data_IF_218255141869
#
_entry.id   IF_218255141869
#
_cell.length_a   1.000
_cell.length_b   1.000
_cell.length_c   1.000
_cell.angle_alpha   90.00
_cell.angle_beta   90.00
_cell.angle_gamma   90.00
#
_symmetry.space_group_name_H-M   'P 1'
#
loop_
_entity.id
_entity.type
_entity.pdbx_description
1 polymer ?
#
# COMPACT_ATOMS: atom_id res chain seq x y z
N UNK A 1 59.78 19.39 -7.02
CA UNK A 1 58.22 19.14 -7.95
C UNK A 1 57.32 18.14 -7.19
N UNK A 2 56.37 18.18 -6.93
CA UNK A 2 55.56 17.65 -6.62
C UNK A 2 54.83 17.49 -5.48
N UNK A 3 53.37 18.25 -5.38
CA UNK A 3 53.01 18.56 -4.23
C UNK A 3 51.31 17.53 -3.86
N UNK A 4 50.80 17.55 -3.24
CA UNK A 4 50.13 17.05 -2.12
C UNK A 4 48.84 15.31 -2.85
N UNK A 5 48.79 14.55 -1.68
CA UNK A 5 47.61 14.39 -1.44
C UNK A 5 46.95 14.13 -0.44
N UNK A 6 46.85 15.48 0.51
CA UNK A 6 45.80 15.39 1.79
C UNK A 6 44.74 15.88 1.79
N UNK A 7 43.75 15.86 0.57
CA UNK A 7 42.55 16.60 0.35
C UNK A 7 41.42 15.79 -0.29
N UNK A 8 41.81 15.23 0.16
CA UNK A 8 40.33 13.65 -0.36
C UNK A 8 39.51 13.34 0.82
N UNK A 9 39.76 14.34 2.20
CA UNK A 9 38.61 13.37 3.67
C UNK A 9 37.70 14.47 3.69
N UNK A 10 38.12 15.91 2.35
CA UNK A 10 36.74 16.62 2.82
C UNK A 10 35.73 17.22 1.93
N UNK A 11 35.53 16.11 1.25
CA UNK A 11 34.64 16.15 0.02
C UNK A 11 33.23 15.37 0.64
N UNK A 12 33.19 14.57 1.48
CA UNK A 12 32.21 13.55 1.93
C UNK A 12 31.13 14.26 2.80
N UNK A 13 31.24 15.43 2.91
CA UNK A 13 31.00 16.47 4.04
C UNK A 13 29.17 16.77 3.28
N UNK A 14 29.41 17.01 2.42
CA UNK A 14 28.55 17.79 1.13
C UNK A 14 27.59 17.12 0.41
N UNK A 15 27.53 15.84 0.90
CA UNK A 15 26.28 15.11 0.03
C UNK A 15 25.11 15.30 1.01
N UNK A 16 25.11 15.13 2.51
CA UNK A 16 24.31 15.37 3.36
C UNK A 16 23.11 16.97 3.10
N UNK A 17 23.32 17.89 2.00
CA UNK A 17 23.05 18.79 2.30
C UNK A 17 21.60 18.88 1.32
N UNK A 18 21.34 18.13 0.36
CA UNK A 18 20.19 18.17 -0.77
C UNK A 18 19.63 16.82 -1.10
N UNK A 19 20.10 15.42 -0.20
CA UNK A 19 18.91 14.75 -0.26
C UNK A 19 18.10 14.43 0.93
N UNK A 20 17.16 15.46 0.44
CA UNK A 20 15.68 15.56 1.40
C UNK A 20 15.36 14.30 1.16
N UNK A 21 15.54 12.60 1.46
CA UNK A 21 14.71 11.14 1.05
C UNK A 21 14.11 11.97 2.46
N UNK A 22 12.63 12.15 2.26
CA UNK A 22 11.38 11.70 2.77
C UNK A 22 11.54 10.11 2.52
N UNK A 23 12.34 9.44 2.87
CA UNK A 23 12.00 8.00 3.07
C UNK A 23 10.09 7.61 3.58
N UNK A 24 9.57 8.32 3.01
CA UNK A 24 8.23 7.65 3.21
C UNK A 24 8.57 6.36 2.88
N UNK A 25 8.65 5.53 4.09
CA UNK A 25 8.86 4.33 4.24
C UNK A 25 7.41 3.97 3.66
N UNK A 26 7.24 2.71 2.61
CA UNK A 26 5.83 2.37 1.93
C UNK A 26 5.26 2.17 3.43
N UNK A 27 3.99 2.85 3.24
CA UNK A 27 3.10 1.99 5.05
C UNK A 27 2.54 1.07 3.71
N UNK A 28 3.69 -0.10 3.79
CA UNK A 28 3.38 -1.03 2.65
C UNK A 28 2.29 -2.10 3.49
N UNK A 29 1.15 -2.42 2.35
CA UNK A 29 0.36 -3.14 1.88
C UNK A 29 -1.05 -2.84 2.67
N UNK A 30 -1.06 -2.13 3.47
CA UNK A 30 -2.51 -2.18 4.37
C UNK A 30 -2.88 -1.03 3.95
N UNK A 31 -3.25 -0.74 2.46
CA UNK A 31 -4.21 0.19 1.97
C UNK A 31 -5.54 -0.37 1.35
N UNK A 32 -6.66 0.45 0.95
CA UNK A 32 -7.86 0.31 0.56
C UNK A 32 -6.90 -0.25 -1.40
N UNK A 33 -5.95 0.52 -1.52
CA UNK A 33 -5.32 -0.31 -3.17
C UNK A 33 -5.03 -1.59 -2.69
N UNK A 34 -4.18 -1.98 -2.07
CA UNK A 34 -4.07 -3.46 -1.50
C UNK A 34 -4.43 -4.41 -1.36
N UNK A 35 -6.21 -4.18 -1.24
CA UNK A 35 -7.41 -4.50 -1.31
C UNK A 35 -8.13 -4.61 -2.79
N UNK A 36 -7.85 -4.23 -3.07
CA UNK A 36 -8.33 -3.34 -4.67
C UNK A 36 -7.47 -4.05 -5.98
N UNK A 37 -5.86 -4.00 -6.01
CA UNK A 37 -5.30 -4.98 -6.05
C UNK A 37 -5.14 -6.56 -5.97
N UNK A 38 -5.49 -6.48 -4.90
CA UNK A 38 -5.65 -8.08 -3.98
C UNK A 38 -7.04 -8.93 -5.56
N UNK A 39 -7.82 -8.37 -5.21
CA UNK A 39 -9.37 -9.03 -6.00
C UNK A 39 -9.04 -8.96 -7.31
N UNK A 40 -8.20 -7.91 -8.16
CA UNK A 40 -8.19 -7.76 -9.35
C UNK A 40 -7.21 -8.81 -10.03
N UNK A 41 -6.25 -8.90 -8.98
CA UNK A 41 -5.35 -9.83 -9.58
C UNK A 41 -5.46 -11.40 -9.08
N UNK A 42 -6.49 -11.56 -8.04
CA UNK A 42 -7.17 -12.80 -8.00
C UNK A 42 -8.52 -13.45 -8.67
N UNK A 43 -9.37 -11.96 -8.86
CA UNK A 43 -10.77 -12.54 -9.66
C UNK A 43 -10.70 -11.34 -11.04
N UNK A 44 -9.93 -11.24 -11.87
CA UNK A 44 -9.87 -9.77 -12.95
C UNK A 44 -11.38 -9.67 -13.69
N UNK A 45 -12.18 -10.76 -13.12
CA UNK A 45 -13.56 -10.68 -13.87
C UNK A 45 -14.41 -9.54 -12.76
N UNK A 46 -13.63 -9.12 -11.44
CA UNK A 46 -14.59 -8.69 -10.93
C UNK A 46 -15.03 -7.09 -11.47
N UNK A 47 -15.98 -6.26 -11.15
CA UNK A 47 -16.64 -4.84 -11.33
C UNK A 47 -15.23 -4.09 -10.91
N UNK A 48 -14.46 -3.38 -11.25
CA UNK A 48 -13.15 -2.74 -10.50
C UNK A 48 -14.01 -1.42 -9.50
N UNK A 49 -15.41 -0.65 -9.90
CA UNK A 49 -15.74 0.13 -9.15
C UNK A 49 -16.08 -0.27 -7.87
N UNK A 50 -16.73 -2.07 -7.86
CA UNK A 50 -17.58 -1.95 -6.74
C UNK A 50 -16.56 -2.33 -6.21
N UNK A 51 -15.76 -3.07 -6.08
CA UNK A 51 -13.61 -3.19 -5.87
C UNK A 51 -13.50 -2.36 -4.87
N UNK A 52 -13.03 -1.32 -5.92
CA UNK A 52 -12.80 -0.02 -5.17
C UNK A 52 -13.09 0.47 -4.39
N UNK A 53 -14.85 0.91 -4.40
CA UNK A 53 -15.75 1.09 -3.05
C UNK A 53 -16.09 0.68 -2.12
N UNK A 54 -15.54 -1.07 -2.05
CA UNK A 54 -16.15 -1.87 -1.16
C UNK A 54 -14.53 -2.11 -0.05
N UNK A 55 -13.29 -1.85 -1.36
CA UNK A 55 -12.05 -1.37 -0.06
C UNK A 55 -11.40 -0.77 0.56
N UNK A 56 -12.55 0.62 0.18
CA UNK A 56 -12.66 1.81 0.79
C UNK A 56 -13.69 1.74 1.71
N UNK A 57 -14.57 1.11 1.80
CA UNK A 57 -15.60 0.82 3.33
C UNK A 57 -14.23 -0.39 4.11
N UNK A 58 -13.28 -1.27 3.76
CA UNK A 58 -12.93 -1.69 4.46
C UNK A 58 -11.71 -0.84 5.43
N UNK A 59 -11.25 -0.18 4.44
CA UNK A 59 -10.30 1.17 5.27
C UNK A 59 -10.97 1.61 6.18
N UNK A 60 -12.04 2.34 6.56
CA UNK A 60 -12.84 2.36 7.92
C UNK A 60 -11.79 1.94 8.49
N UNK A 61 -11.84 0.60 8.86
CA UNK A 61 -11.26 -0.19 9.89
C UNK A 61 -12.13 -0.73 10.79
N UNK A 62 -11.69 -1.74 11.38
CA UNK A 62 -12.41 -2.59 12.65
C UNK A 62 -13.09 -3.49 11.94
N UNK A 63 -14.54 -4.32 12.61
CA UNK A 63 -14.70 -5.40 12.36
C UNK A 63 -16.11 -5.13 11.84
N UNK A 64 -16.65 -4.30 11.43
CA UNK A 64 -18.51 -3.65 10.98
C UNK A 64 -17.92 -3.32 9.85
N UNK A 65 -16.41 -2.06 9.23
CA UNK A 65 -15.83 -2.17 7.72
C UNK A 65 -15.49 -3.00 7.25
N UNK A 66 -14.88 -4.46 7.85
CA UNK A 66 -14.63 -5.44 7.06
C UNK A 66 -15.69 -6.44 7.05
N UNK A 67 -16.13 -6.43 7.51
CA UNK A 67 -18.01 -6.93 7.14
C UNK A 67 -18.88 -6.45 6.29
N UNK A 68 -18.78 -5.31 5.80
CA UNK A 68 -19.31 -4.52 5.12
C UNK A 68 -18.91 -5.15 3.79
N UNK A 69 -17.14 -4.32 3.65
CA UNK A 69 -16.46 -4.62 2.84
C UNK A 69 -16.46 -6.37 1.92
N UNK A 70 -16.54 -6.88 2.84
CA UNK A 70 -16.93 -8.41 2.62
C UNK A 70 -18.24 -8.83 1.77
N UNK A 71 -19.42 -8.34 2.59
CA UNK A 71 -20.66 -8.35 2.18
C UNK A 71 -20.91 -7.33 0.25
N UNK A 72 -20.17 -6.21 -0.24
CA UNK A 72 -19.97 -5.81 -1.30
C UNK A 72 -19.27 -6.64 -2.02
N UNK A 73 -18.37 -7.29 -1.91
CA UNK A 73 -17.62 -7.77 -2.78
C UNK A 73 -18.10 -9.28 -3.30
N UNK A 74 -19.30 -9.74 -2.18
CA UNK A 74 -19.89 -11.28 -2.41
C UNK A 74 -21.04 -11.15 -2.90
N UNK A 75 -21.48 -9.41 -2.81
CA UNK A 75 -22.84 -9.32 -4.07
C UNK A 75 -22.51 -9.23 -5.28
N UNK A 76 -21.44 -9.09 -5.32
CA UNK A 76 -20.49 -8.84 -7.02
C UNK A 76 -19.69 -10.34 -7.36
N UNK A 77 -20.16 -11.45 -6.53
CA UNK A 77 -19.57 -12.57 -6.91
C UNK A 77 -18.49 -12.83 -6.61
N UNK A 78 -17.68 -12.17 -6.38
CA UNK A 78 -16.04 -12.17 -5.75
C UNK A 78 -15.68 -13.29 -4.57
N UNK A 79 -14.86 -14.20 -5.02
CA UNK A 79 -14.95 -15.65 -4.08
C UNK A 79 -14.73 -15.09 -2.65
N UNK A 80 -15.38 -15.98 -1.71
CA UNK A 80 -14.80 -15.93 -0.35
C UNK A 80 -13.87 -15.51 0.14
N UNK A 81 -13.07 -16.11 -0.37
CA UNK A 81 -11.70 -16.18 0.34
C UNK A 81 -11.05 -15.31 -0.04
N UNK A 82 -10.99 -14.49 -1.45
CA UNK A 82 -10.25 -13.44 -1.90
C UNK A 82 -11.03 -12.49 -0.96
N UNK A 83 -12.71 -11.97 -1.10
CA UNK A 83 -13.02 -10.90 -0.74
C UNK A 83 -12.82 -10.89 0.86
N UNK A 84 -12.66 -12.13 1.98
CA UNK A 84 -12.37 -11.99 3.27
C UNK A 84 -10.72 -10.56 3.28
N UNK A 85 -9.88 -12.24 2.52
CA UNK A 85 -8.53 -11.43 2.78
C UNK A 85 -8.63 -10.26 2.09
N UNK A 86 -9.14 -9.72 1.20
CA UNK A 86 -8.96 -8.39 0.67
C UNK A 86 -9.47 -7.17 1.60
N UNK A 87 -10.48 -7.72 2.40
CA UNK A 87 -10.85 -6.66 3.38
C UNK A 87 -10.33 -6.21 4.70
N UNK A 88 -9.78 -7.76 4.87
CA UNK A 88 -8.58 -7.86 6.28
C UNK A 88 -7.57 -6.86 5.80
N UNK A 89 -6.87 -6.73 4.58
CA UNK A 89 -5.65 -6.00 4.28
C UNK A 89 -6.23 -4.43 4.11
N UNK A 90 -7.52 -4.54 3.70
CA UNK A 90 -8.10 -3.17 3.81
C UNK A 90 -7.78 -2.42 5.24
N UNK A 91 -8.04 -3.33 6.13
CA UNK A 91 -8.67 -2.81 7.43
C UNK A 91 -7.30 -2.45 8.18
N UNK A 92 -5.90 -2.63 7.95
CA UNK A 92 -4.61 -3.09 8.51
C UNK A 92 -3.62 -1.61 8.18
N UNK A 93 -4.64 -0.78 7.71
CA UNK A 93 -3.79 0.26 6.93
C UNK A 93 -3.99 1.68 8.10
N UNK A 94 -5.35 1.34 9.04
CA UNK A 94 -5.32 2.48 10.29
C UNK A 94 -4.60 2.21 11.66
#
# INVERSE_FOLDING_TARGET
MRLAPRLTAALSGLALALGGVVALAPAAHATPQACFYTVLEQHPQANPEVVERACLIGAEGGPEAVRACYTELRRDYVPAVIAFEACRRAAEGE
#
